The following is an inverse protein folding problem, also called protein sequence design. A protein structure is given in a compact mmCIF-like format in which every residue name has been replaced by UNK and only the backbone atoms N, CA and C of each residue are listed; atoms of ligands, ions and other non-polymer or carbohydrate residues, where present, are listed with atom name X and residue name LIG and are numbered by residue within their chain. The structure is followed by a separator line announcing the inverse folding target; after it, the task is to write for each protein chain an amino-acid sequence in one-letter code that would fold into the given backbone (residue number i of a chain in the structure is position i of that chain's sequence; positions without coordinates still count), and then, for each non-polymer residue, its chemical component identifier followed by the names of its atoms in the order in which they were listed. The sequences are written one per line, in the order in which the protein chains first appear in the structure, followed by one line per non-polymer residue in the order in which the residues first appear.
data_IF_681030469740
#
_entry.id   IF_681030469740
#
_cell.length_a   1.000
_cell.length_b   1.000
_cell.length_c   1.000
_cell.angle_alpha   90.00
_cell.angle_beta   90.00
_cell.angle_gamma   90.00
#
_symmetry.space_group_name_H-M   'P 1'
#
loop_
_entity.id
_entity.type
_entity.pdbx_description
1 polymer ?
#
# COMPACT_ATOMS: atom_id res chain seq x y z
N UNK A 1 -5.39 8.90 -10.20
CA UNK A 1 -4.14 9.03 -9.78
C UNK A 1 -3.50 9.74 -10.05
N UNK A 2 -2.72 10.29 -8.86
CA UNK A 2 -1.67 11.11 -8.90
C UNK A 2 -0.09 10.93 -8.59
N UNK A 3 0.73 10.52 -9.21
CA UNK A 3 1.78 10.56 -8.44
C UNK A 3 2.78 11.78 -7.71
N UNK A 4 2.76 11.93 -6.84
CA UNK A 4 3.65 12.88 -6.34
C UNK A 4 5.07 12.72 -6.34
N UNK A 5 5.65 13.22 -7.53
CA UNK A 5 7.05 13.07 -8.35
C UNK A 5 7.13 14.51 -8.47
N UNK A 6 8.92 14.27 -9.27
CA UNK A 6 9.47 15.66 -9.91
C UNK A 6 8.62 16.66 -10.43
N UNK A 7 7.37 15.75 -11.39
CA UNK A 7 6.77 17.12 -12.20
C UNK A 7 6.00 18.19 -11.38
N UNK A 8 5.57 17.56 -10.19
CA UNK A 8 4.79 18.26 -9.28
C UNK A 8 6.00 19.61 -8.68
N UNK A 9 6.90 19.72 -9.07
CA UNK A 9 8.12 20.26 -7.89
C UNK A 9 7.73 21.77 -8.14
N UNK A 10 7.20 22.48 -8.92
CA UNK A 10 7.36 23.73 -9.34
C UNK A 10 6.35 24.36 -8.41
N UNK A 11 5.45 23.57 -8.12
CA UNK A 11 3.91 24.50 -7.57
C UNK A 11 3.94 24.37 -6.02
N UNK A 12 2.81 25.21 -5.31
CA UNK A 12 2.60 24.57 -4.19
C UNK A 12 1.22 23.34 -4.23
N UNK A 13 1.43 22.45 -3.01
CA UNK A 13 0.48 21.44 -2.93
C UNK A 13 -0.52 22.12 -3.28
N UNK A 14 -1.67 23.04 -2.34
CA UNK A 14 -2.88 23.84 -2.32
C UNK A 14 -2.87 23.92 -3.99
N UNK A 15 -2.60 24.35 -4.90
CA UNK A 15 -2.27 24.64 -6.10
C UNK A 15 -3.07 23.15 -6.62
N UNK A 16 -2.13 21.81 -6.62
CA UNK A 16 -2.74 20.73 -7.24
C UNK A 16 -3.62 20.58 -6.23
N UNK A 17 -3.99 20.62 -5.16
CA UNK A 17 -5.28 20.45 -4.44
C UNK A 17 -6.23 21.00 -5.03
N UNK A 18 -6.66 22.48 -5.05
CA UNK A 18 -7.16 23.11 -5.89
C UNK A 18 -7.72 22.78 -7.67
N UNK A 19 -6.89 21.61 -8.27
CA UNK A 19 -6.61 21.49 -9.38
C UNK A 19 -7.74 19.88 -9.62
N UNK A 20 -7.55 19.27 -8.36
CA UNK A 20 -8.23 18.17 -8.22
C UNK A 20 -9.85 18.45 -7.91
N UNK A 21 -10.75 19.83 -7.93
CA UNK A 21 -12.19 20.07 -7.77
C UNK A 21 -13.08 19.29 -6.72
N UNK A 22 -12.47 18.96 -5.76
CA UNK A 22 -13.46 17.83 -5.01
C UNK A 22 -13.40 16.45 -5.51
N UNK A 23 -12.78 16.32 -6.88
CA UNK A 23 -13.07 14.86 -7.16
C UNK A 23 -12.07 13.94 -6.37
N UNK A 24 -12.66 12.85 -6.12
CA UNK A 24 -11.78 12.07 -5.67
C UNK A 24 -10.33 11.69 -5.93
N UNK A 25 -9.31 11.25 -5.77
CA UNK A 25 -8.37 11.12 -6.07
C UNK A 25 -7.44 10.27 -5.16
N UNK A 26 -6.67 9.33 -5.53
CA UNK A 26 -5.81 8.15 -4.52
C UNK A 26 -4.25 8.68 -5.65
N UNK A 27 -3.72 9.44 -4.17
CA UNK A 27 -2.10 10.18 -4.24
C UNK A 27 -1.11 8.85 -3.75
N UNK A 28 0.24 8.69 -4.36
CA UNK A 28 1.08 7.95 -3.99
C UNK A 28 2.16 8.89 -3.89
N UNK A 29 2.83 8.12 -2.58
CA UNK A 29 4.28 8.58 -2.21
C UNK A 29 3.84 9.98 -1.32
N UNK A 30 2.29 9.81 -0.52
CA UNK A 30 2.34 11.11 0.32
C UNK A 30 2.87 11.49 1.21
N UNK A 31 3.81 11.02 1.80
CA UNK A 31 4.76 11.20 2.47
C UNK A 31 6.18 12.07 2.19
N UNK A 32 6.20 12.07 0.83
CA UNK A 32 7.25 12.99 0.29
C UNK A 32 8.48 12.20 -0.77
N UNK A 33 8.24 10.85 -0.03
CA UNK A 33 9.55 9.52 -0.54
C UNK A 33 9.60 9.92 -2.50
N UNK A 34 8.81 10.25 -2.90
CA UNK A 34 8.70 10.73 -4.42
C UNK A 34 8.91 12.04 -5.08
N UNK A 35 9.60 12.70 -4.14
CA UNK A 35 9.76 14.32 -3.92
C UNK A 35 8.82 15.22 -4.25
N UNK A 36 8.09 15.23 -4.78
CA UNK A 36 6.63 16.38 -5.56
C UNK A 36 6.46 16.39 -4.29
N UNK A 37 6.36 18.42 -4.49
CA UNK A 37 5.70 18.75 -3.13
C UNK A 37 6.43 18.64 -1.71
N UNK A 38 7.40 17.61 -1.87
CA UNK A 38 7.82 17.74 -0.38
C UNK A 38 8.75 18.95 0.42
N UNK A 39 8.50 19.30 1.72
CA UNK A 39 7.49 18.17 2.58
C UNK A 39 6.70 18.63 2.64
N UNK A 40 5.74 19.42 1.82
CA UNK A 40 4.33 19.42 2.23
C UNK A 40 3.10 18.59 1.78
N UNK A 41 3.72 18.00 0.95
CA UNK A 41 2.72 16.79 0.35
C UNK A 41 2.02 16.49 1.09
N UNK A 42 2.27 15.86 2.48
CA UNK A 42 2.00 15.19 3.51
C UNK A 42 0.52 15.94 4.20
N UNK A 43 0.18 17.21 4.22
CA UNK A 43 -1.25 17.69 4.29
C UNK A 43 -2.46 17.54 3.62
N UNK A 44 -2.15 16.83 2.23
CA UNK A 44 -3.16 16.11 1.75
C UNK A 44 -4.35 15.14 2.16
N UNK A 45 -3.19 14.58 3.09
CA UNK A 45 -3.63 13.39 4.01
C UNK A 45 -4.91 14.28 4.87
N UNK A 46 -5.15 15.18 4.98
CA UNK A 46 -6.03 15.84 5.75
C UNK A 46 -7.63 16.87 4.62
N UNK A 47 -7.24 15.91 3.36
CA UNK A 47 -8.03 16.25 2.57
C UNK A 47 -9.29 15.25 2.78
N UNK A 48 -10.98 15.48 2.37
CA UNK A 48 -11.68 14.55 2.06
C UNK A 48 -12.00 13.45 0.99
N UNK A 49 -11.36 14.34 -0.46
CA UNK A 49 -11.34 13.63 -1.31
C UNK A 49 -9.89 12.59 -1.94
N UNK A 50 -8.87 12.83 -1.41
CA UNK A 50 -7.78 12.47 -1.18
C UNK A 50 -8.17 11.18 -0.34
N UNK A 51 -7.12 10.19 -0.99
CA UNK A 51 -7.22 8.78 -0.37
C UNK A 51 -5.58 8.85 -0.50
N UNK A 52 -5.06 8.78 0.30
CA UNK A 52 -3.41 8.62 0.34
C UNK A 52 -3.27 7.23 0.59
N UNK A 53 -1.93 6.78 -0.15
CA UNK A 53 -0.95 5.89 0.38
C UNK A 53 0.61 6.65 0.79
N UNK A 54 1.42 5.78 1.31
CA UNK A 54 2.45 6.11 1.48
C UNK A 54 3.04 4.64 1.25
N UNK A 55 4.44 4.67 0.84
CA UNK A 55 5.32 3.46 0.70
C UNK A 55 6.04 3.00 1.62
N UNK A 56 6.76 1.91 1.44
CA UNK A 56 7.44 0.88 2.36
C UNK A 56 8.63 0.77 2.70
N UNK A 57 9.37 2.08 1.85
CA UNK A 57 10.81 2.34 2.39
C UNK A 57 11.19 3.72 3.38
N UNK A 58 9.91 3.92 3.65
CA UNK A 58 9.67 5.40 4.91
C UNK A 58 9.29 4.58 6.17
N UNK A 59 8.79 4.02 6.14
CA UNK A 59 8.58 2.76 7.20
C UNK A 59 9.19 1.32 7.97
N UNK A 60 9.60 1.65 9.28
CA UNK A 60 8.96 2.56 10.39
C UNK A 60 10.45 3.08 10.39
N UNK A 61 9.96 4.30 10.55
CA UNK A 61 11.24 5.74 10.88
C UNK A 61 12.06 5.08 11.93
N UNK A 62 13.01 4.62 11.71
CA UNK A 62 14.38 4.42 12.17
C UNK A 62 15.78 5.20 12.20
N UNK A 63 16.65 5.08 12.84
CA UNK A 63 17.83 5.41 13.20
C UNK A 63 18.58 5.55 11.73
N UNK A 64 18.25 4.46 10.88
CA UNK A 64 18.66 4.42 9.47
C UNK A 64 18.10 4.92 8.27
N UNK A 65 16.96 5.37 8.18
CA UNK A 65 15.69 5.79 7.66
C UNK A 65 16.04 6.59 6.68
N UNK A 66 16.74 7.83 7.64
CA UNK A 66 17.07 9.37 6.82
C UNK A 66 18.12 8.69 5.51
N UNK A 67 19.30 7.75 5.78
CA UNK A 67 20.27 7.59 5.36
C UNK A 67 20.47 6.75 4.16
N UNK A 68 19.42 5.27 4.53
CA UNK A 68 18.54 4.61 3.39
C UNK A 68 17.81 5.47 2.11
N UNK A 69 17.11 6.52 2.76
CA UNK A 69 16.21 7.12 2.16
C UNK A 69 17.19 7.85 0.86
N UNK A 70 17.80 8.43 2.01
CA UNK A 70 18.67 9.44 0.98
C UNK A 70 19.54 8.75 -0.37
N UNK A 71 20.34 7.94 0.12
CA UNK A 71 20.96 6.96 -0.73
C UNK A 71 19.82 6.44 -2.35
N UNK A 72 18.91 5.85 -1.40
CA UNK A 72 17.62 5.49 -2.43
C UNK A 72 17.14 6.60 -3.27
N UNK A 73 16.86 7.82 -3.23
CA UNK A 73 16.25 8.72 -3.75
C UNK A 73 17.61 9.35 -4.81
N UNK A 74 18.79 9.17 -4.38
CA UNK A 74 20.53 9.62 -5.43
C UNK A 74 20.44 8.75 -6.40
N UNK A 75 20.05 7.30 -6.11
CA UNK A 75 20.37 5.99 -6.89
C UNK A 75 19.10 5.99 -7.93
N UNK A 76 17.59 6.46 -7.30
CA UNK A 76 16.58 6.58 -8.31
C UNK A 76 16.23 7.38 -9.36
N UNK A 77 16.64 9.05 -9.25
CA UNK A 77 16.77 10.31 -9.59
C UNK A 77 18.15 10.54 -10.20
N UNK A 78 19.30 9.16 -10.44
CA UNK A 78 20.36 9.71 -11.38
C UNK A 78 21.15 10.42 -10.49
N UNK A 79 21.02 10.91 -9.72
CA UNK A 79 21.64 12.09 -8.56
C UNK A 79 23.43 11.83 -8.86
N UNK A 80 24.18 12.14 -8.15
CA UNK A 80 25.92 11.95 -7.93
C UNK A 80 25.82 12.61 -6.90
N UNK A 81 26.24 12.11 -5.99
CA UNK A 81 27.14 12.22 -4.20
C UNK A 81 28.02 12.73 -4.30
N UNK A 82 28.71 13.35 -5.29
CA UNK A 82 30.07 14.11 -5.49
C UNK A 82 29.59 15.65 -6.12
N UNK A 83 28.35 15.69 -6.21
CA UNK A 83 27.64 16.97 -6.80
C UNK A 83 27.18 17.73 -5.36
N UNK A 84 27.44 18.59 -5.14
CA UNK A 84 27.14 19.63 -4.30
C UNK A 84 25.73 20.04 -4.54
N UNK A 85 25.29 20.08 -5.78
CA UNK A 85 23.71 20.30 -5.65
C UNK A 85 22.93 19.41 -5.93
N UNK A 86 23.00 18.17 -6.00
CA UNK A 86 22.53 17.11 -6.38
C UNK A 86 22.04 16.43 -4.77
N UNK A 87 22.96 16.51 -4.25
CA UNK A 87 22.97 16.14 -2.89
C UNK A 87 22.60 17.03 -1.80
N UNK A 88 22.53 18.63 -1.87
CA UNK A 88 21.28 19.79 -1.47
C UNK A 88 19.81 19.35 -2.01
N UNK A 89 19.77 18.45 -3.07
CA UNK A 89 18.19 18.59 -3.90
C UNK A 89 17.67 17.49 -3.19
N UNK A 90 18.17 16.27 -2.62
CA UNK A 90 18.61 15.33 -1.71
C UNK A 90 17.82 15.49 -0.82
N UNK A 91 18.27 15.85 0.14
CA UNK A 91 18.40 16.64 1.46
C UNK A 91 17.16 17.38 1.36
N UNK A 92 16.79 17.98 0.88
CA UNK A 92 15.40 19.14 0.51
C UNK A 92 14.37 18.16 0.37
N UNK A 93 14.49 17.26 -0.21
CA UNK A 93 13.32 16.21 -0.26
C UNK A 93 12.99 15.09 1.21
N UNK A 94 14.23 14.91 1.24
CA UNK A 94 14.20 14.26 2.38
C UNK A 94 14.43 14.54 3.40
N UNK A 95 13.01 14.60 4.87
CA UNK A 95 13.46 15.17 5.38
C UNK A 95 12.52 14.53 7.19
N UNK A 96 13.44 14.72 8.23
CA UNK A 96 13.03 13.91 9.48
C UNK A 96 12.13 13.74 9.94
N UNK A 97 11.40 14.90 10.28
CA UNK A 97 10.37 15.42 10.39
C UNK A 97 9.05 14.51 9.86
N UNK A 98 8.68 14.89 8.34
CA UNK A 98 7.80 14.46 8.02
C UNK A 98 8.33 12.87 7.86
N UNK A 99 8.99 12.34 7.67
CA UNK A 99 9.10 11.29 7.54
C UNK A 99 8.67 10.25 9.04
N UNK A 100 9.00 10.81 9.74
CA UNK A 100 8.92 10.10 11.57
C UNK A 100 7.19 10.25 11.86
N UNK A 101 6.44 11.44 10.92
CA UNK A 101 5.15 11.69 11.71
C UNK A 101 4.22 10.94 10.67
N UNK A 102 4.80 10.36 9.85
CA UNK A 102 4.24 9.00 8.91
C UNK A 102 3.98 8.01 9.42
N UNK A 103 4.70 7.34 10.24
CA UNK A 103 3.93 6.54 11.65
C UNK A 103 3.46 6.55 12.34
N UNK A 104 3.25 8.16 12.85
CA UNK A 104 1.58 8.53 13.83
C UNK A 104 0.74 8.87 13.23
N UNK A 105 0.88 9.45 11.79
CA UNK A 105 -0.07 9.29 10.46
C UNK A 105 -1.24 8.30 10.57
N UNK A 106 -0.28 7.33 10.29
CA UNK A 106 -0.72 5.73 10.08
C UNK A 106 -1.39 5.02 11.10
N UNK A 107 -0.75 5.36 12.37
CA UNK A 107 -1.69 4.90 13.82
C UNK A 107 -2.91 5.84 13.71
N UNK A 108 -2.81 6.58 13.40
CA UNK A 108 -4.62 7.64 13.40
C UNK A 108 -5.17 7.51 12.50
N UNK A 109 -5.02 6.57 11.26
CA UNK A 109 -5.64 6.75 10.60
C UNK A 109 -5.93 7.15 9.86
N UNK A 110 -4.70 8.30 9.29
CA UNK A 110 -4.87 9.76 8.14
C UNK A 110 -3.96 8.86 6.92
N UNK A 111 -2.92 8.05 6.97
CA UNK A 111 -3.17 7.26 5.58
C UNK A 111 -3.88 6.02 5.38
N UNK A 112 -4.63 6.20 4.66
CA UNK A 112 -5.39 4.71 4.45
C UNK A 112 -4.88 3.85 3.36
N UNK A 113 -3.82 3.46 2.82
CA UNK A 113 -3.51 2.58 1.88
C UNK A 113 -1.49 2.73 2.32
N UNK A 114 -1.62 0.95 2.46
CA UNK A 114 0.43 0.82 2.19
C UNK A 114 0.58 0.50 0.46
N UNK A 115 1.30 0.94 0.37
CA UNK A 115 1.72 0.82 -1.14
C UNK A 115 3.39 0.83 -1.34
N UNK A 116 4.04 -0.24 -1.91
CA UNK A 116 5.44 -0.66 -2.08
C UNK A 116 6.16 -0.02 -2.74
N UNK A 117 6.33 0.84 -3.52
CA UNK A 117 6.44 1.86 -5.05
C UNK A 117 7.80 0.05 -5.71
N UNK A 118 7.04 -0.67 -6.44
CA UNK A 118 8.05 -1.83 -6.42
C UNK A 118 9.14 -1.72 -7.20
N UNK A 119 8.64 -0.61 -8.30
CA UNK A 119 9.46 -0.58 -9.41
C UNK A 119 10.40 0.83 -9.54
N UNK A 120 10.55 1.54 -8.69
CA UNK A 120 11.50 2.55 -8.27
C UNK A 120 11.98 2.33 -6.85
N UNK A 121 11.70 3.30 -5.74
CA UNK A 121 12.29 3.28 -4.61
C UNK A 121 11.77 2.31 -3.30
N UNK A 122 10.83 1.26 -3.81
CA UNK A 122 10.30 0.16 -3.33
C UNK A 122 10.50 -1.23 -3.10
N UNK A 123 10.41 -1.81 -2.20
CA UNK A 123 10.50 -2.94 -2.07
C UNK A 123 8.93 -3.97 -1.62
N UNK A 124 8.27 -4.77 -3.00
CA UNK A 124 7.05 -5.97 -3.05
C UNK A 124 7.07 -6.67 -1.52
N UNK A 125 8.01 -7.37 -1.79
CA UNK A 125 8.07 -8.06 -0.45
C UNK A 125 8.49 -7.94 1.23
N UNK A 126 8.57 -6.68 1.15
CA UNK A 126 9.00 -6.15 1.99
C UNK A 126 7.72 -5.12 2.92
N UNK A 127 5.95 -5.31 2.00
CA UNK A 127 5.59 -4.07 2.44
C UNK A 127 4.40 -4.42 3.95
N UNK A 128 4.17 -6.08 3.89
CA UNK A 128 3.66 -6.59 5.13
C UNK A 128 4.03 -6.89 5.99
N UNK A 129 5.55 -6.94 6.58
CA UNK A 129 6.46 -7.33 7.26
C UNK A 129 6.79 -5.89 7.87
N UNK A 130 6.94 -4.29 6.87
CA UNK A 130 7.28 -3.01 7.46
C UNK A 130 5.82 -2.25 7.98
N UNK A 131 4.34 -3.08 7.30
CA UNK A 131 3.29 -2.84 8.24
C UNK A 131 3.25 -2.90 9.73
N UNK A 132 3.46 -4.01 9.99
CA UNK A 132 3.16 -4.59 11.29
C UNK A 132 4.79 -4.40 12.31
N UNK A 133 5.66 -4.03 11.46
CA UNK A 133 6.96 -3.19 12.15
C UNK A 133 6.92 -1.91 12.69
N UNK A 134 5.75 -0.87 11.84
CA UNK A 134 5.42 0.25 11.90
C UNK A 134 4.12 -0.01 13.08
N UNK A 135 3.42 -0.82 13.43
CA UNK A 135 2.24 -1.10 14.15
C UNK A 135 2.73 -1.68 15.42
N UNK A 136 4.00 -2.19 15.16
CA UNK A 136 4.30 -2.99 17.00
C UNK A 136 5.40 -1.45 17.25
N UNK A 137 6.00 -0.73 16.59
CA UNK A 137 6.84 0.41 16.93
C UNK A 137 6.08 1.51 17.53
N UNK A 138 4.28 1.73 17.31
CA UNK A 138 3.49 2.55 17.62
C UNK A 138 2.84 2.22 18.70
N UNK A 139 2.65 0.46 19.04
CA UNK A 139 2.79 0.33 20.05
C UNK A 139 3.48 0.45 21.36
N UNK A 140 4.40 0.18 21.12
CA UNK A 140 5.36 0.65 21.93
C UNK A 140 5.22 1.80 22.39
N UNK A 141 5.39 2.81 21.64
CA UNK A 141 5.40 4.43 22.17
C UNK A 141 4.60 4.67 22.43
N UNK A 142 3.03 4.54 22.04
CA UNK A 142 1.87 5.25 22.42
C UNK A 142 0.71 4.54 23.13
N UNK A 143 1.06 3.08 23.12
CA UNK A 143 0.17 2.20 23.98
C UNK A 143 -0.49 1.33 22.67
N UNK A 144 -1.83 1.00 23.68
CA UNK A 144 -3.09 0.63 23.44
C UNK A 144 -3.94 2.23 22.65
N UNK A 145 -4.29 2.00 21.45
CA UNK A 145 -5.49 2.54 20.78
C UNK A 145 -6.73 2.37 21.88
N UNK A 146 -7.36 3.48 21.81
CA UNK A 146 -8.49 4.12 23.05
C UNK A 146 -9.67 3.17 22.82
N UNK A 147 -9.95 2.78 21.39
CA UNK A 147 -11.03 2.08 21.24
C UNK A 147 -10.90 0.46 22.05
N UNK A 148 -9.46 0.23 22.39
CA UNK A 148 -8.61 -1.15 23.09
C UNK A 148 -8.14 -1.01 23.79
N UNK A 149 -8.54 0.13 25.00
CA UNK A 149 -7.95 0.40 26.32
C UNK A 149 -8.67 -0.85 27.62
N UNK A 150 -9.64 -0.94 27.10
CA UNK A 150 -10.30 -2.22 27.96
C UNK A 150 -9.95 -3.26 27.86
N UNK A 151 -9.68 -4.01 27.09
CA UNK A 151 -9.29 -5.50 26.19
C UNK A 151 -7.46 -5.65 26.78
N UNK A 152 -7.01 -7.10 26.86
CA UNK A 152 -5.50 -7.43 26.77
C UNK A 152 -5.56 -7.24 25.58
N UNK A 153 -6.50 -7.46 24.88
CA UNK A 153 -5.89 -7.36 22.96
C UNK A 153 -5.79 -5.86 22.60
N UNK A 154 -4.95 -5.85 21.18
CA UNK A 154 -5.04 -4.22 20.32
C UNK A 154 -5.59 -4.70 19.14
N UNK A 155 -6.69 -5.49 19.05
CA UNK A 155 -7.30 -6.07 17.87
C UNK A 155 -7.96 -4.47 17.08
N UNK A 156 -8.18 -3.42 17.65
CA UNK A 156 -8.35 -2.30 16.81
C UNK A 156 -7.54 -1.82 15.87
N UNK A 157 -6.04 -1.41 16.01
CA UNK A 157 -4.91 -1.94 15.87
C UNK A 157 -4.73 -2.45 14.80
N UNK A 158 -4.74 -3.54 15.09
CA UNK A 158 -4.59 -4.98 14.08
C UNK A 158 -5.71 -4.52 13.07
N UNK A 159 -6.66 -4.55 13.19
CA UNK A 159 -7.71 -4.11 11.89
C UNK A 159 -7.55 -3.18 10.95
N UNK A 160 -6.88 -1.90 11.76
CA UNK A 160 -6.49 -0.77 11.14
C UNK A 160 -5.36 -0.65 10.15
N UNK A 161 -4.26 -1.33 10.66
CA UNK A 161 -3.37 -1.98 9.62
C UNK A 161 -3.80 -2.53 8.66
N UNK A 162 -4.34 -4.26 8.68
CA UNK A 162 -4.79 -4.60 8.05
C UNK A 162 -5.79 -4.15 6.57
N UNK A 163 -6.29 -3.63 6.99
CA UNK A 163 -7.67 -2.87 6.31
C UNK A 163 -6.33 -1.55 5.04
N UNK A 164 -5.10 -1.38 5.21
CA UNK A 164 -4.78 -0.50 4.34
C UNK A 164 -4.12 -1.31 3.49
N UNK A 165 -3.58 -2.70 3.00
CA UNK A 165 -3.15 -3.47 2.28
C UNK A 165 -4.31 -4.02 1.64
N UNK A 166 -5.40 -4.90 2.27
CA UNK A 166 -6.76 -5.43 1.71
C UNK A 166 -7.58 -4.71 1.20
N UNK A 167 -8.84 -3.91 1.95
CA UNK A 167 -10.27 -3.70 1.52
C UNK A 167 -9.89 -2.22 1.59
N UNK A 168 -8.96 -1.58 1.75
CA UNK A 168 -9.02 0.02 1.18
C UNK A 168 -8.32 0.29 -0.40
N UNK A 169 -7.45 -0.48 -0.30
CA UNK A 169 -7.03 -0.39 -1.46
C UNK A 169 -7.94 -1.12 -2.62
N UNK A 170 -8.89 -2.24 -2.35
CA UNK A 170 -9.67 -2.49 -2.98
C UNK A 170 -10.82 -1.47 -3.53
N UNK A 171 -11.46 -0.85 -2.31
CA UNK A 171 -12.10 0.25 -2.80
C UNK A 171 -11.83 1.71 -3.32
N UNK A 172 -10.22 1.84 -3.15
CA UNK A 172 -9.45 3.24 -4.17
C UNK A 172 -9.50 3.01 -5.26
N UNK A 173 -9.20 1.78 -5.76
CA UNK A 173 -9.16 1.31 -7.37
C UNK A 173 -10.44 0.54 -7.93
N UNK A 174 -11.89 0.08 -7.21
CA UNK A 174 -13.28 0.06 -7.32
C UNK A 174 -13.15 -1.09 -7.28
N UNK A 175 -12.19 -2.16 -6.63
CA UNK A 175 -12.05 -3.51 -7.00
C UNK A 175 -13.04 -4.36 -5.74
N UNK A 176 -13.47 -3.68 -4.69
CA UNK A 176 -13.91 -4.08 -3.54
C UNK A 176 -14.95 -5.03 -3.37
N UNK A 177 -16.07 -5.07 -4.25
CA UNK A 177 -17.26 -5.82 -4.76
C UNK A 177 -16.98 -7.94 -4.95
N UNK A 178 -15.47 -7.91 -5.70
CA UNK A 178 -14.88 -9.08 -6.02
C UNK A 178 -13.47 -9.10 -4.97
N UNK A 179 -12.90 -8.05 -4.35
CA UNK A 179 -11.41 -8.45 -3.77
C UNK A 179 -11.87 -7.72 -2.20
N UNK A 180 -10.75 -8.43 -1.88
CA UNK A 180 -10.50 -6.94 -0.61
C UNK A 180 -11.01 -7.53 1.29
N UNK A 181 -11.73 -8.52 0.85
CA UNK A 181 -12.52 -8.62 2.36
C UNK A 181 -12.59 -10.16 2.28
N UNK A 182 -13.05 -11.02 3.09
CA UNK A 182 -13.49 -12.19 3.28
C UNK A 182 -15.25 -12.04 3.20
N UNK A 183 -15.70 -12.54 2.25
CA UNK A 183 -17.13 -12.41 1.90
C UNK A 183 -17.66 -12.96 1.25
N UNK A 184 -18.63 -13.68 1.48
CA UNK A 184 -19.37 -14.78 0.34
C UNK A 184 -19.70 -14.07 -0.57
N UNK A 185 -19.18 -14.61 -1.93
CA UNK A 185 -19.20 -14.45 -3.45
C UNK A 185 -18.13 -13.62 -3.86
N UNK A 186 -17.46 -12.94 -2.94
CA UNK A 186 -15.88 -12.37 -3.21
C UNK A 186 -15.04 -13.69 -3.93
N UNK A 187 -13.57 -13.10 -4.12
CA UNK A 187 -12.71 -14.31 -4.68
C UNK A 187 -11.62 -14.80 -3.35
N UNK A 188 -11.32 -16.05 -2.95
CA UNK A 188 -11.14 -16.73 -2.10
C UNK A 188 -9.59 -16.65 -2.02
N UNK A 189 -9.44 -15.80 -1.91
CA UNK A 189 -7.66 -14.92 -2.04
C UNK A 189 -7.71 -14.74 -0.37
N UNK A 190 -6.88 -16.13 0.17
CA UNK A 190 -6.75 -15.99 1.92
C UNK A 190 -5.05 -16.05 2.18
N UNK A 191 -5.23 -15.72 3.45
CA UNK A 191 -3.81 -16.30 4.18
C UNK A 191 -3.98 -16.72 5.28
N UNK A 192 -3.18 -17.63 5.58
CA UNK A 192 -3.28 -18.31 7.14
C UNK A 192 -1.79 -18.32 7.65
N UNK A 193 -2.19 -17.29 8.60
CA UNK A 193 -1.07 -17.33 9.80
C UNK A 193 -0.77 -18.38 10.78
N UNK A 194 0.33 -18.57 11.18
CA UNK A 194 0.16 -18.89 13.01
C UNK A 194 0.40 -17.45 13.82
N UNK A 195 -0.39 -17.41 14.54
CA UNK A 195 -0.48 -15.87 15.50
C UNK A 195 0.61 -15.58 15.57
N UNK A 196 2.00 -16.41 16.25
CA UNK A 196 2.88 -15.53 16.28
C UNK A 196 4.01 -15.50 14.97
N UNK A 197 3.76 -15.76 14.07
CA UNK A 197 4.12 -15.06 12.68
C UNK A 197 3.14 -14.31 12.03
N UNK A 198 2.56 -13.82 12.60
CA UNK A 198 1.12 -12.86 11.74
C UNK A 198 1.67 -11.82 10.81
N UNK A 199 1.36 -11.78 9.82
CA UNK A 199 1.76 -10.56 8.90
C UNK A 199 3.38 -10.91 8.13
N UNK A 200 4.36 -11.91 8.89
CA UNK A 200 5.55 -12.04 8.59
C UNK A 200 5.53 -13.58 7.94
N UNK A 201 5.09 -14.52 8.15
CA UNK A 201 5.32 -15.77 7.61
C UNK A 201 4.20 -16.45 7.45
N UNK A 202 3.15 -16.45 6.56
CA UNK A 202 2.24 -17.37 5.81
C UNK A 202 2.39 -18.55 6.37
N UNK A 203 1.92 -19.62 6.65
CA UNK A 203 1.89 -21.10 6.39
C UNK A 203 1.49 -21.01 5.33
N UNK A 204 0.14 -20.97 4.71
CA UNK A 204 -0.80 -21.28 3.22
C UNK A 204 -1.15 -19.95 2.55
N UNK A 205 -0.98 -19.63 1.42
CA UNK A 205 -1.57 -18.71 0.74
C UNK A 205 -2.31 -19.31 0.14
N UNK A 206 -4.16 -19.05 -0.25
CA UNK A 206 -4.83 -19.68 -0.97
C UNK A 206 -5.03 -18.22 -2.27
N UNK A 207 -5.14 -18.46 -3.62
CA UNK A 207 -5.22 -17.54 -4.55
C UNK A 207 -6.65 -18.18 -5.37
N UNK A 208 -7.84 -17.47 -5.28
CA UNK A 208 -9.06 -17.65 -5.91
C UNK A 208 -9.39 -19.24 -5.28
N UNK A 209 -8.78 -19.51 -4.40
CA UNK A 209 -9.41 -20.92 -3.32
C UNK A 209 -8.22 -22.31 -3.54
N UNK A 210 -7.53 -21.59 -5.04
CA UNK A 210 -6.24 -22.90 -4.95
C UNK A 210 -4.93 -21.98 -3.94
N UNK A 211 -4.10 -22.97 -4.02
CA UNK A 211 -2.83 -23.14 -3.02
C UNK A 211 -2.11 -22.80 -4.05
N UNK A 212 -1.59 -21.46 -3.87
CA UNK A 212 -0.65 -20.78 -4.51
C UNK A 212 0.85 -20.87 -4.00
N UNK A 213 1.20 -21.12 -2.41
CA UNK A 213 1.78 -20.99 -1.36
C UNK A 213 1.88 -21.99 -0.51
N UNK A 214 2.64 -22.80 -0.21
CA UNK A 214 2.79 -23.50 1.66
C UNK A 214 3.92 -23.56 2.10
N UNK A 215 4.36 -23.90 3.55
CA UNK A 215 5.66 -23.74 3.89
C UNK A 215 6.14 -25.02 3.33
N UNK A 216 5.72 -26.13 3.40
CA UNK A 216 6.18 -27.45 2.79
C UNK A 216 5.25 -27.85 1.17
N UNK A 217 6.49 -27.33 0.05
CA UNK A 217 5.37 -27.57 -0.64
C UNK A 217 6.31 -29.22 -1.63
N UNK A 218 7.07 -29.89 -1.09
CA UNK A 218 7.11 -30.98 -0.75
C UNK A 218 6.65 -32.08 -0.07
N UNK A 219 5.71 -32.78 -0.01
CA UNK A 219 5.18 -33.88 1.16
C UNK A 219 6.14 -34.84 1.87
N UNK A 220 7.53 -35.17 0.94
CA UNK A 220 8.21 -35.95 1.51
C UNK A 220 9.88 -35.36 2.14
N UNK A 221 9.42 -34.46 2.05
CA UNK A 221 10.75 -33.39 2.75
C UNK A 221 10.77 -33.14 4.48
N UNK A 222 12.24 -33.83 4.62
CA UNK A 222 12.41 -34.28 6.08
C UNK A 222 11.64 -32.54 6.75
N UNK A 223 12.42 -31.33 5.99
CA UNK A 223 12.11 -30.57 6.96
C UNK A 223 11.21 -29.63 6.22
N UNK A 224 10.14 -28.79 6.52
CA UNK A 224 9.77 -27.65 6.28
C UNK A 224 10.54 -26.81 5.70
N UNK A 225 10.31 -26.49 4.79
CA UNK A 225 11.32 -25.72 3.82
C UNK A 225 10.25 -24.55 2.84
N UNK A 226 10.15 -22.90 2.83
CA UNK A 226 9.30 -22.47 2.00
C UNK A 226 9.80 -23.04 0.54
N UNK A 227 9.01 -23.43 -0.34
CA UNK A 227 9.45 -23.41 -2.03
C UNK A 227 9.27 -22.41 -2.68
N UNK A 228 10.65 -21.83 -3.09
CA UNK A 228 10.36 -20.81 -4.31
C UNK A 228 9.70 -21.04 -5.20
N UNK A 229 8.53 -20.62 -6.09
CA UNK A 229 7.25 -21.09 -6.62
C UNK A 229 8.32 -20.95 -8.12
N UNK A 230 9.19 -20.14 -8.64
CA UNK A 230 9.59 -19.59 -9.81
C UNK A 230 10.14 -20.69 -10.36
N UNK A 231 10.98 -21.58 -9.91
CA UNK A 231 11.67 -22.69 -10.66
C UNK A 231 10.91 -23.92 -10.89
N UNK A 232 9.85 -24.29 -10.69
CA UNK A 232 8.84 -24.71 -11.10
C UNK A 232 7.03 -24.67 -10.84
N UNK A 233 6.29 -25.19 -11.61
CA UNK A 233 5.18 -24.85 -11.70
C UNK A 233 4.22 -25.80 -10.05
N UNK A 234 3.57 -25.05 -9.53
CA UNK A 234 3.23 -25.48 -8.26
C UNK A 234 1.67 -25.27 -7.87
N UNK A 235 0.87 -26.14 -7.37
CA UNK A 235 -0.24 -26.13 -6.95
C UNK A 235 -1.51 -25.50 -8.17
N UNK A 236 -1.91 -24.04 -8.30
CA UNK A 236 -2.65 -23.68 -9.12
C UNK A 236 -2.34 -23.46 -10.41
N UNK A 237 -1.39 -23.79 -11.16
CA UNK A 237 -0.37 -23.19 -12.03
C UNK A 237 -0.76 -23.83 -12.87
N UNK A 238 -1.73 -24.89 -13.01
CA UNK A 238 -2.14 -26.10 -14.13
C UNK A 238 -3.82 -25.64 -14.62
N UNK A 239 -3.57 -26.05 -16.33
CA UNK A 239 -4.74 -26.01 -16.58
C UNK A 239 -5.74 -25.07 -16.51
N UNK A 240 -6.77 -24.88 -16.05
CA UNK A 240 -7.96 -23.84 -15.94
C UNK A 240 -7.84 -22.71 -14.29
N UNK A 241 -6.85 -23.63 -14.14
CA UNK A 241 -6.73 -22.61 -12.79
C UNK A 241 -5.92 -21.23 -12.90
N UNK A 242 -4.84 -21.21 -13.67
CA UNK A 242 -4.40 -19.89 -13.85
C UNK A 242 -5.25 -19.08 -14.61
N UNK A 243 -6.36 -18.93 -15.16
CA UNK A 243 -7.77 -18.33 -15.25
C UNK A 243 -8.70 -18.03 -14.41
N UNK A 244 -9.20 -19.02 -13.59
CA UNK A 244 -9.93 -18.72 -12.22
C UNK A 244 -9.60 -18.23 -11.22
N UNK A 245 -8.45 -18.32 -11.29
CA UNK A 245 -8.00 -17.68 -10.12
C UNK A 245 -7.85 -16.26 -9.78
N UNK A 246 -7.97 -15.71 -10.68
CA UNK A 246 -7.47 -14.09 -11.35
C UNK A 246 -8.56 -13.68 -11.94
N UNK A 247 -9.02 -12.29 -11.57
CA UNK A 247 -10.00 -11.31 -12.51
C UNK A 247 -8.97 -10.41 -13.13
N UNK A 248 -9.54 -9.97 -14.51
CA UNK A 248 -9.01 -8.64 -14.52
C UNK A 248 -10.10 -7.70 -15.18
N UNK A 249 -9.53 -6.46 -14.17
CA UNK A 249 -10.62 -5.61 -13.92
C UNK A 249 -10.24 -4.49 -15.06
N UNK A 250 -11.50 -4.04 -15.43
CA UNK A 250 -11.65 -3.41 -16.80
C UNK A 250 -12.66 -1.66 -16.77
N UNK A 251 -12.37 -0.75 -17.16
CA UNK A 251 -13.60 0.18 -17.30
C UNK A 251 -15.03 -0.65 -17.77
N UNK A 252 -15.46 0.53 -17.35
CA UNK A 252 -17.41 0.04 -17.45
C UNK A 252 -17.00 0.57 -19.27
N UNK A 253 -16.62 1.66 -19.85
CA UNK A 253 -17.19 1.65 -21.30
C UNK A 253 -16.14 0.37 -21.88
N UNK A 254 -14.94 0.06 -21.57
CA UNK A 254 -14.38 -1.28 -22.26
C UNK A 254 -15.40 -2.27 -22.27
N UNK A 255 -16.28 -2.39 -20.99
CA UNK A 255 -17.26 -3.58 -21.11
C UNK A 255 -18.44 -3.33 -22.29
N UNK A 256 -18.78 -1.96 -22.26
CA UNK A 256 -19.73 -1.72 -23.13
C UNK A 256 -19.69 -1.96 -24.73
N UNK A 257 -18.33 -0.98 -25.16
CA UNK A 257 -18.23 -1.13 -26.35
C UNK A 257 -17.58 -2.33 -26.78
N UNK A 258 -17.07 -3.74 -26.19
CA UNK A 258 -16.74 -4.49 -26.45
C UNK A 258 -14.93 -4.39 -26.86
N UNK A 259 -14.67 -3.34 -26.80
CA UNK A 259 -13.22 -3.20 -26.98
C UNK A 259 -12.03 -4.05 -27.06
N UNK A 260 -12.54 -5.06 -25.68
CA UNK A 260 -11.22 -5.85 -25.56
C UNK A 260 -11.52 -7.39 -25.69
N UNK A 261 -12.69 -7.39 -26.59
CA UNK A 261 -13.19 -8.83 -27.87
C UNK A 261 -11.75 -9.51 -28.49
N UNK A 262 -10.67 -8.14 -29.15
CA UNK A 262 -10.00 -8.78 -29.73
C UNK A 262 -8.60 -9.30 -29.17
N UNK A 263 -8.45 -9.21 -27.82
CA UNK A 263 -7.44 -9.66 -27.17
C UNK A 263 -7.78 -11.25 -26.41
N UNK A 264 -8.91 -11.33 -26.69
CA UNK A 264 -9.24 -13.04 -26.29
C UNK A 264 -9.29 -13.29 -24.75
N UNK A 265 -9.24 -12.66 -23.91
CA UNK A 265 -8.99 -12.79 -22.92
C UNK A 265 -9.83 -13.73 -22.37
N UNK A 266 -8.81 -14.38 -21.12
CA UNK A 266 -9.62 -15.91 -20.88
C UNK A 266 -9.98 -16.25 -19.21
N UNK A 267 -9.47 -15.13 -19.01
CA UNK A 267 -9.84 -14.34 -17.37
C UNK A 267 -10.69 -14.14 -17.24
N UNK A 268 -12.19 -14.50 -16.19
CA UNK A 268 -13.59 -13.14 -15.97
C UNK A 268 -12.84 -11.50 -15.78
N UNK A 269 -13.79 -10.83 -16.97
CA UNK A 269 -13.70 -9.16 -16.71
C UNK A 269 -14.78 -8.76 -15.90
N UNK A 270 -14.52 -8.07 -15.22
CA UNK A 270 -14.88 -7.34 -14.30
C UNK A 270 -14.73 -5.98 -14.37
N UNK A 271 -15.99 -4.95 -14.34
CA UNK A 271 -16.06 -3.55 -14.47
C UNK A 271 -15.19 -2.81 -13.20
N UNK A 272 -14.54 -1.91 -12.70
CA UNK A 272 -14.48 -1.39 -11.48
C UNK A 272 -15.44 -0.24 -11.37
N UNK A 273 -15.80 -0.23 -9.94
CA UNK A 273 -17.16 0.75 -9.62
C UNK A 273 -16.59 1.68 -8.46
N UNK A 274 -17.41 2.58 -8.39
CA UNK A 274 -17.61 3.34 -7.51
C UNK A 274 -16.20 4.19 -7.48
N UNK A 275 -15.58 4.53 -8.35
CA UNK A 275 -14.11 5.38 -7.99
C UNK A 275 -14.37 6.54 -8.40
N UNK A 276 -15.47 7.18 -8.01
CA UNK A 276 -15.37 8.67 -8.73
C UNK A 276 -16.25 9.37 -7.36
N UNK A 277 -17.20 8.80 -6.40
CA UNK A 277 -17.95 9.69 -5.51
C UNK A 277 -17.60 9.20 -4.11
N UNK A 278 -16.48 8.32 -4.56
CA UNK A 278 -15.61 7.71 -2.82
C UNK A 278 -14.33 9.03 -2.49
N UNK A 279 -14.64 8.85 -0.95
CA UNK A 279 -13.76 9.75 -0.21
C UNK A 279 -13.03 8.94 0.79
N UNK A 280 -12.73 9.63 2.04
CA UNK A 280 -11.70 9.22 3.33
C UNK A 280 -13.13 8.86 3.92
N UNK A 281 -13.99 8.73 3.81
CA UNK A 281 -15.11 8.24 4.55
C UNK A 281 -15.34 7.12 4.32
N UNK A 282 -15.43 6.53 3.09
CA UNK A 282 -15.60 5.31 2.81
C UNK A 282 -14.22 4.03 2.93
N UNK A 283 -13.15 4.72 3.04
CA UNK A 283 -12.19 3.69 4.08
C UNK A 283 -12.34 3.16 5.41
N UNK A 284 -12.10 2.31 5.31
CA UNK A 284 -12.45 1.43 6.54
C UNK A 284 -11.11 1.35 7.71
N UNK A 285 -11.83 1.92 8.87
CA UNK A 285 -10.73 2.41 10.09
C UNK A 285 -9.89 3.53 9.73
N UNK A 286 -9.30 4.19 8.56
CA UNK A 286 -8.72 4.92 7.93
C UNK A 286 -9.34 5.80 6.90
N UNK A 287 -10.16 6.88 7.99
CA UNK A 287 -10.82 8.16 7.46
C UNK A 287 -10.61 9.20 8.43
N UNK A 288 -9.26 9.44 8.94
CA UNK A 288 -9.05 10.62 10.08
C UNK A 288 -8.47 11.79 8.84
N UNK A 289 -8.81 13.04 9.42
CA UNK A 289 -8.67 13.93 8.30
C UNK A 289 -7.70 15.07 9.79
N UNK A 290 -6.64 14.63 9.38
CA UNK A 290 -5.70 15.37 10.63
C UNK A 290 -5.82 16.75 9.81
N UNK A 291 -5.69 18.00 10.64
CA UNK A 291 -4.93 19.08 10.27
C UNK A 291 -3.54 19.58 11.08
N UNK A 292 -2.98 19.55 9.56
CA UNK A 292 -1.53 19.55 9.70
C UNK A 292 -0.81 20.59 9.02
N UNK A 293 0.55 21.26 9.65
CA UNK A 293 1.14 22.48 9.86
C UNK A 293 2.46 21.92 9.25
N UNK A 294 3.34 22.19 8.40
CA UNK A 294 4.40 21.90 7.63
C UNK A 294 5.58 22.94 7.95
N UNK A 295 6.43 22.89 9.05
CA UNK A 295 7.45 23.92 8.75
C UNK A 295 8.43 23.84 7.43
N UNK A 296 8.44 24.86 6.68
CA UNK A 296 9.15 24.74 5.66
C UNK A 296 10.47 25.22 5.25
#
# INVERSE_FOLDING_TARGET
SEPTDTSNEAGFVEDSVEAFKGRAIHTFHTEGAGGGHAPDIIKVCGEPNVLPSSTNPTRPFTVNTIDEHLDMLMVCHHLDSKIPEDVAFAESRIRPSTIAAEDILHDRGAFSVMASDSQAMGRVGEVLCRTWQTADKMKRQFGKLESSQHTQADNFRVLRYLSKYTINPAIVHGMSDEIGSISVGKMADLVLFKPAFFGVKPELVLKGGFIAYANMGDPNASIPTPQPMHYRPQFGSFGKARTSTSITFVSQASMENKSLEELELQKKMVPVRNTRDIGKKDLILNDSLPRMEVDP
#
